data_IF_951169889716
#
_entry.id   IF_951169889716
#
_cell.length_a   1.000
_cell.length_b   1.000
_cell.length_c   1.000
_cell.angle_alpha   90.00
_cell.angle_beta   90.00
_cell.angle_gamma   90.00
#
_symmetry.space_group_name_H-M   'P 1'
#
loop_
_entity.id
_entity.type
_entity.pdbx_description
1 polymer ?
#
# COMPACT_ATOMS: atom_id res chain seq x y z
N UNK A 1 18.73 -22.77 -2.20
CA UNK A 1 18.60 -20.90 -1.88
C UNK A 1 18.63 -21.00 0.07
N UNK A 2 17.70 -21.89 0.87
CA UNK A 2 17.79 -22.12 1.89
C UNK A 2 19.41 -22.17 2.99
N UNK A 3 19.97 -22.64 2.06
CA UNK A 3 21.59 -22.59 2.58
C UNK A 3 22.29 -20.99 2.30
N UNK A 4 22.04 -20.52 1.71
CA UNK A 4 22.60 -19.33 1.51
C UNK A 4 22.17 -17.97 2.13
N UNK A 5 20.74 -18.24 2.89
CA UNK A 5 20.77 -17.06 3.61
C UNK A 5 21.27 -16.72 4.78
N UNK A 6 21.72 -17.53 5.38
CA UNK A 6 22.62 -17.24 6.50
C UNK A 6 24.10 -15.99 5.97
N UNK A 7 24.87 -17.05 4.93
CA UNK A 7 25.90 -16.04 4.08
C UNK A 7 25.31 -15.22 3.75
N UNK A 8 24.05 -15.03 3.43
CA UNK A 8 23.72 -13.17 3.16
C UNK A 8 23.47 -12.25 4.04
N UNK A 9 22.96 -13.51 5.39
CA UNK A 9 22.28 -12.48 6.41
C UNK A 9 24.37 -11.99 7.18
N UNK A 10 25.15 -12.77 7.01
CA UNK A 10 26.72 -12.47 7.48
C UNK A 10 27.23 -11.28 7.10
N UNK A 11 27.09 -11.54 5.67
CA UNK A 11 27.76 -10.93 4.45
C UNK A 11 27.19 -9.22 4.97
N UNK A 12 25.70 -9.27 5.47
CA UNK A 12 25.25 -7.68 5.17
C UNK A 12 25.52 -7.47 6.96
N UNK A 13 25.81 -7.93 7.84
CA UNK A 13 26.08 -7.57 8.88
C UNK A 13 27.91 -7.08 8.75
N UNK A 14 28.55 -7.78 8.11
CA UNK A 14 29.98 -7.62 8.19
C UNK A 14 29.71 -5.65 7.31
N UNK A 15 28.93 -5.80 6.22
CA UNK A 15 29.05 -4.66 5.15
C UNK A 15 28.59 -3.59 6.49
N UNK A 16 27.75 -3.71 7.07
CA UNK A 16 26.99 -3.11 8.69
C UNK A 16 28.22 -2.31 9.23
N UNK A 17 29.53 -3.22 9.64
CA UNK A 17 30.20 -3.10 10.70
C UNK A 17 31.30 -2.30 9.54
N UNK A 18 31.61 -2.61 8.45
CA UNK A 18 32.59 -2.38 7.86
C UNK A 18 32.50 -0.28 7.54
N UNK A 19 31.20 -0.27 6.89
CA UNK A 19 30.91 0.56 6.56
C UNK A 19 29.56 1.45 7.59
N UNK A 20 30.26 1.80 8.96
CA UNK A 20 29.61 2.18 10.25
C UNK A 20 28.87 3.69 9.78
N UNK A 21 30.04 4.37 9.33
CA UNK A 21 29.12 5.68 9.21
C UNK A 21 27.70 5.51 8.38
N UNK A 22 28.31 5.36 6.93
CA UNK A 22 26.90 5.15 6.04
C UNK A 22 25.76 4.42 6.73
N UNK A 23 26.05 3.42 7.70
CA UNK A 23 24.74 2.19 7.88
C UNK A 23 24.04 3.69 8.57
N UNK A 24 24.69 4.53 9.73
CA UNK A 24 24.28 4.80 10.83
C UNK A 24 23.84 6.21 10.09
N UNK A 25 24.15 6.87 9.18
CA UNK A 25 23.19 7.45 8.21
C UNK A 25 22.52 6.92 7.59
N UNK A 26 22.02 5.95 6.73
CA UNK A 26 21.14 5.16 6.48
C UNK A 26 20.06 4.81 7.42
N UNK A 27 20.09 4.47 8.95
CA UNK A 27 19.18 4.26 9.81
C UNK A 27 18.54 5.51 10.01
N UNK A 28 19.18 6.41 10.80
CA UNK A 28 18.98 7.69 10.92
C UNK A 28 17.70 8.34 10.28
N UNK A 29 18.13 8.44 8.84
CA UNK A 29 17.33 8.92 7.64
C UNK A 29 16.19 7.97 7.69
N UNK A 30 15.99 6.51 7.75
CA UNK A 30 14.62 5.70 7.89
C UNK A 30 13.88 5.83 8.95
N UNK A 31 14.59 6.21 10.30
CA UNK A 31 14.04 6.55 11.43
C UNK A 31 13.52 7.97 11.21
N UNK A 32 14.05 9.09 10.69
CA UNK A 32 13.31 9.94 10.71
C UNK A 32 12.36 10.12 9.53
N UNK A 33 12.18 9.53 8.16
CA UNK A 33 11.27 9.02 7.32
C UNK A 33 10.26 8.32 8.42
N UNK A 34 10.10 7.07 8.75
CA UNK A 34 9.62 6.20 9.63
C UNK A 34 8.33 7.54 10.81
N UNK A 35 8.63 7.69 11.83
CA UNK A 35 8.53 9.17 12.62
C UNK A 35 8.34 9.92 12.06
N UNK A 36 8.17 10.83 11.62
CA UNK A 36 7.91 12.12 10.59
C UNK A 36 6.70 12.18 9.91
N UNK A 37 6.70 10.93 8.93
CA UNK A 37 5.95 10.57 8.24
C UNK A 37 4.94 9.40 8.10
N UNK A 38 5.85 8.50 7.82
CA UNK A 38 4.61 7.02 7.79
C UNK A 38 3.95 6.86 8.84
N UNK A 39 4.54 6.86 10.36
CA UNK A 39 4.13 6.62 12.00
C UNK A 39 2.60 7.79 11.86
N UNK A 40 2.79 8.92 11.41
CA UNK A 40 1.55 9.86 12.00
C UNK A 40 0.54 9.43 10.83
N UNK A 41 0.61 9.00 9.35
CA UNK A 41 -0.22 9.20 8.63
C UNK A 41 -0.87 7.86 8.95
N UNK A 42 -0.11 6.50 9.14
CA UNK A 42 -0.40 5.15 9.02
C UNK A 42 -1.32 4.78 10.45
N UNK A 43 -0.36 5.22 11.15
CA UNK A 43 -1.22 4.99 12.84
C UNK A 43 -2.60 5.01 12.80
N UNK A 44 -3.16 6.16 12.92
CA UNK A 44 -4.72 6.57 12.78
C UNK A 44 -5.25 5.34 12.00
N UNK A 45 -5.57 5.47 10.91
CA UNK A 45 -6.17 4.62 9.87
C UNK A 45 -6.08 3.24 10.60
N UNK A 46 -5.05 2.45 10.92
CA UNK A 46 -4.70 1.01 11.42
C UNK A 46 -5.30 1.56 12.84
N UNK A 47 -5.38 1.58 13.67
CA UNK A 47 -6.59 1.89 14.37
C UNK A 47 -8.00 1.82 14.13
N UNK A 48 -8.38 2.78 13.78
CA UNK A 48 -9.44 2.33 12.87
C UNK A 48 -9.81 1.17 12.31
N UNK A 49 -9.09 1.12 11.22
CA UNK A 49 -9.44 -0.32 10.81
C UNK A 49 -9.24 -1.84 11.56
N UNK A 50 -8.44 -1.97 12.54
CA UNK A 50 -8.40 -2.76 13.62
C UNK A 50 -9.71 -2.85 14.68
N UNK A 51 -10.34 -1.56 14.65
CA UNK A 51 -11.21 -1.58 15.45
C UNK A 51 -12.58 -1.83 14.76
N UNK A 52 -13.04 -1.71 13.47
CA UNK A 52 -13.53 -1.93 12.84
C UNK A 52 -13.39 -3.59 12.60
N UNK A 53 -12.85 -4.03 12.50
CA UNK A 53 -12.62 -5.38 12.72
C UNK A 53 -12.84 -6.38 13.74
N UNK A 54 -12.61 -5.58 14.94
CA UNK A 54 -12.59 -6.18 16.23
C UNK A 54 -14.02 -6.11 16.87
N UNK A 55 -15.03 -5.08 16.40
CA UNK A 55 -16.12 -4.27 16.66
C UNK A 55 -17.22 -5.66 15.19
N UNK A 56 -16.79 -5.75 14.80
CA UNK A 56 -17.08 -7.07 13.41
C UNK A 56 -18.10 -6.85 12.64
N UNK A 57 -18.25 -5.27 12.38
CA UNK A 57 -18.52 -4.30 10.96
C UNK A 57 -18.47 -5.00 9.98
N UNK A 58 -17.42 -5.65 9.23
CA UNK A 58 -17.38 -6.21 8.28
C UNK A 58 -18.28 -7.18 7.93
N UNK A 59 -18.81 -8.19 9.21
CA UNK A 59 -19.58 -9.35 9.56
C UNK A 59 -21.40 -8.80 9.61
N UNK A 60 -21.48 -7.84 10.44
CA UNK A 60 -22.75 -7.33 10.42
C UNK A 60 -22.80 -6.46 8.83
N UNK A 61 -22.41 -5.90 8.28
CA UNK A 61 -22.54 -5.26 7.03
C UNK A 61 -22.42 -6.01 6.14
N UNK A 62 -21.79 -7.28 5.73
CA UNK A 62 -21.25 -7.93 4.98
C UNK A 62 -21.64 -9.48 5.36
N UNK A 63 -22.98 -10.23 5.47
CA UNK A 63 -23.19 -11.34 5.97
C UNK A 63 -22.50 -12.35 4.91
N UNK A 64 -22.48 -11.75 3.74
CA UNK A 64 -21.84 -13.11 2.56
C UNK A 64 -20.39 -13.01 2.49
N UNK A 65 -19.72 -14.41 2.44
CA UNK A 65 -18.39 -14.32 2.19
C UNK A 65 -17.60 -13.70 1.89
N UNK A 66 -18.66 -13.64 -0.04
CA UNK A 66 -17.97 -12.53 -0.67
C UNK A 66 -17.95 -11.74 -0.84
N UNK A 67 -19.22 -10.79 -0.01
CA UNK A 67 -19.30 -9.72 -0.09
C UNK A 67 -18.62 -9.25 1.36
N UNK A 68 -17.96 -9.89 2.30
CA UNK A 68 -16.67 -9.79 3.39
C UNK A 68 -15.64 -9.57 2.26
N UNK A 69 -15.26 -10.92 1.69
CA UNK A 69 -13.83 -10.98 0.80
C UNK A 69 -13.69 -9.26 0.21
N UNK A 70 -14.52 -9.12 -0.52
CA UNK A 70 -14.73 -7.25 -1.27
C UNK A 70 -14.46 -6.46 -0.16
N UNK A 71 -15.14 -6.22 0.80
CA UNK A 71 -15.12 -5.23 1.54
C UNK A 71 -13.81 -5.05 2.26
N UNK A 72 -13.33 -6.56 3.11
CA UNK A 72 -11.57 -6.54 3.11
C UNK A 72 -10.47 -6.23 2.23
N UNK A 73 -10.68 -6.41 1.24
CA UNK A 73 -9.85 -6.00 -0.10
C UNK A 73 -9.84 -4.41 -0.50
N UNK A 74 -11.08 -3.73 -0.46
CA UNK A 74 -11.61 -2.20 -0.46
C UNK A 74 -10.81 -1.72 1.57
N UNK A 75 -10.94 -2.06 2.25
CA UNK A 75 -10.25 -1.44 2.96
C UNK A 75 -8.88 -2.11 3.18
N UNK A 76 -8.47 -2.62 2.72
CA UNK A 76 -6.91 -2.86 2.40
C UNK A 76 -6.39 -1.94 1.41
N UNK A 77 -7.01 -1.65 0.76
CA UNK A 77 -6.43 -0.83 -0.24
C UNK A 77 -6.92 0.48 -0.06
N UNK A 78 -7.79 0.97 0.68
CA UNK A 78 -7.68 2.22 1.55
C UNK A 78 -6.96 2.75 2.13
N UNK A 79 -6.29 1.84 3.26
CA UNK A 79 -5.40 2.03 4.53
C UNK A 79 -4.19 1.51 3.74
N UNK A 80 -3.72 1.44 2.97
CA UNK A 80 -2.64 0.55 1.81
C UNK A 80 -1.71 -0.70 2.93
N UNK A 81 -0.74 -0.20 2.45
CA UNK A 81 0.39 -1.10 2.69
C UNK A 81 0.63 -1.57 4.53
N UNK A 82 1.06 -2.61 5.05
CA UNK A 82 0.88 -4.06 4.61
C UNK A 82 -0.15 -4.33 4.91
N UNK A 83 -1.35 -3.63 5.21
CA UNK A 83 -2.97 -4.54 5.74
C UNK A 83 -3.32 -5.33 4.62
N UNK A 84 -2.38 -5.42 3.34
CA UNK A 84 -3.05 -6.05 2.27
C UNK A 84 -2.51 -7.41 2.27
N UNK A 85 -1.68 -7.35 2.86
CA UNK A 85 -0.57 -8.59 3.36
C UNK A 85 -0.96 -9.15 4.58
N UNK A 86 -1.30 -8.80 5.71
CA UNK A 86 -2.11 -8.96 6.94
C UNK A 86 -3.50 -10.11 6.43
N UNK A 87 -4.72 -9.05 5.55
CA UNK A 87 -5.79 -9.63 5.43
C UNK A 87 -5.52 -11.32 4.47
N UNK A 88 -4.53 -11.13 3.58
CA UNK A 88 -4.26 -12.05 2.33
C UNK A 88 -3.80 -13.18 3.44
N UNK A 89 -2.75 -13.20 4.52
CA UNK A 89 -2.26 -13.72 5.55
C UNK A 89 -3.32 -14.23 6.33
N UNK A 90 -4.54 -13.13 6.76
CA UNK A 90 -5.34 -13.93 7.37
C UNK A 90 -6.23 -14.99 6.86
N UNK A 91 -6.53 -14.46 5.19
CA UNK A 91 -7.50 -15.45 4.77
C UNK A 91 -7.19 -16.78 4.23
N UNK A 92 -5.88 -16.80 3.93
CA UNK A 92 -5.14 -17.85 3.48
C UNK A 92 -4.74 -19.27 4.71
N UNK A 93 -4.12 -18.57 6.08
CA UNK A 93 -4.68 -19.31 6.95
C UNK A 93 -5.52 -20.35 7.56
N UNK A 94 -6.95 -19.01 7.39
CA UNK A 94 -8.26 -19.58 7.71
C UNK A 94 -9.25 -20.66 6.67
N UNK A 95 -8.32 -20.56 5.62
CA UNK A 95 -8.42 -21.36 4.36
C UNK A 95 -9.67 -20.88 3.47
N UNK A 96 -9.81 -19.81 3.89
CA UNK A 96 -11.18 -18.61 3.41
C UNK A 96 -10.69 -18.70 1.70
N UNK A 97 -9.38 -18.29 1.16
CA UNK A 97 -8.45 -18.12 0.24
C UNK A 97 -7.68 -19.20 0.14
N UNK A 98 -7.30 -19.91 -1.16
CA UNK A 98 -6.58 -21.05 -1.57
C UNK A 98 -4.99 -20.02 -1.60
N UNK A 99 -3.97 -20.98 -0.74
CA UNK A 99 -2.96 -20.17 -1.01
C UNK A 99 -2.14 -19.43 -2.32
N UNK A 100 -2.66 -20.13 -3.47
CA UNK A 100 -2.50 -19.94 -5.05
C UNK A 100 -2.75 -18.95 -5.46
N UNK A 101 -3.83 -18.40 -4.88
CA UNK A 101 -5.21 -17.25 -4.90
C UNK A 101 -4.75 -16.19 -4.09
N UNK A 102 -4.42 -16.74 -2.86
CA UNK A 102 -3.69 -15.65 -1.70
C UNK A 102 -2.45 -14.31 -2.63
N UNK A 103 -1.62 -16.31 -3.20
CA UNK A 103 -0.18 -15.15 -4.03
C UNK A 103 -0.37 -14.42 -4.76
N UNK A 104 -1.87 -14.68 -5.69
CA UNK A 104 -1.71 -13.68 -7.06
C UNK A 104 -2.69 -12.19 -6.28
N UNK A 105 -3.62 -12.53 -5.71
CA UNK A 105 -4.31 -11.18 -4.91
C UNK A 105 -3.47 -10.87 -4.10
N UNK A 106 -2.21 -10.92 -3.76
CA UNK A 106 -1.37 -10.13 -2.99
C UNK A 106 -0.77 -8.99 -2.96
N UNK A 107 -0.24 -9.10 -4.80
CA UNK A 107 0.40 -7.63 -5.08
C UNK A 107 -0.32 -6.76 -5.59
N UNK A 108 -1.90 -7.20 -5.69
CA UNK A 108 -2.95 -5.59 -5.69
C UNK A 108 -3.09 -5.37 -5.12
N UNK A 109 -3.73 -6.35 -3.95
CA UNK A 109 -4.34 -5.68 -2.80
C UNK A 109 -3.07 -5.20 -1.45
N UNK A 110 -2.23 -5.15 -1.59
CA UNK A 110 -0.66 -5.12 -1.04
C UNK A 110 -0.01 -3.63 -1.64
N UNK A 111 -1.38 -2.60 -1.78
CA UNK A 111 -0.45 -1.63 -2.53
C UNK A 111 -0.74 -0.19 -1.45
N UNK A 112 0.18 1.04 -2.10
CA UNK A 112 0.11 2.03 -1.34
C UNK A 112 -1.73 2.87 -0.99
N UNK A 113 -1.70 3.26 -0.21
CA UNK A 113 -3.01 4.26 0.11
C UNK A 113 -3.21 5.51 -0.73
N UNK A 114 -3.84 5.40 -1.54
CA UNK A 114 -4.78 6.99 -1.88
C UNK A 114 -4.12 7.95 -0.98
N UNK A 115 -4.57 7.86 0.53
CA UNK A 115 -3.98 8.90 1.24
C UNK A 115 -2.31 9.37 0.98
N UNK A 116 -1.88 8.27 0.88
CA UNK A 116 0.05 8.37 0.31
C UNK A 116 -0.04 9.02 -1.01
N UNK A 117 -0.49 8.39 -2.14
CA UNK A 117 -0.35 9.03 -3.24
C UNK A 117 -1.30 10.35 -3.20
N UNK A 118 -2.03 10.90 -2.28
CA UNK A 118 -2.39 12.23 -2.73
C UNK A 118 -1.39 12.79 -1.83
N UNK A 119 -0.99 13.25 -0.61
CA UNK A 119 -0.27 13.76 -0.19
C UNK A 119 1.07 13.53 0.40
N UNK A 120 2.01 12.29 -0.19
CA UNK A 120 3.41 12.33 -0.58
C UNK A 120 3.89 12.65 -2.04
N UNK A 121 2.94 11.94 -2.54
CA UNK A 121 3.16 11.70 -3.86
C UNK A 121 3.21 13.36 -4.97
N UNK A 122 1.05 13.55 -4.94
CA UNK A 122 0.76 14.49 -5.45
C UNK A 122 0.81 15.87 -5.12
N UNK A 123 0.92 15.98 -3.95
CA UNK A 123 1.19 16.99 -3.07
C UNK A 123 2.56 17.86 -2.41
N UNK A 124 3.18 16.43 -2.25
CA UNK A 124 4.20 17.30 -1.25
C UNK A 124 5.92 17.00 -2.18
N UNK A 125 5.67 15.98 -2.98
CA UNK A 125 6.46 15.50 -4.48
C UNK A 125 6.32 16.39 -5.84
N UNK A 126 5.37 16.12 -5.92
CA UNK A 126 4.86 17.11 -7.69
C UNK A 126 4.31 18.43 -7.23
N UNK A 127 4.25 18.76 -6.01
CA UNK A 127 3.87 20.40 -5.85
C UNK A 127 2.39 20.56 -6.58
N UNK A 128 1.51 19.61 -6.89
CA UNK A 128 0.64 19.98 -7.77
C UNK A 128 -0.51 18.38 -7.30
N UNK A 129 -1.38 19.11 -6.86
CA UNK A 129 -2.89 18.01 -6.45
C UNK A 129 -3.49 16.98 -7.21
N UNK A 130 -3.86 18.18 -7.98
CA UNK A 130 -4.28 17.51 -9.70
C UNK A 130 -3.96 16.47 -10.45
N UNK A 131 -2.71 16.26 -10.34
CA UNK A 131 -1.98 15.13 -10.78
C UNK A 131 -2.24 13.73 -9.82
N UNK A 132 -2.97 13.74 -8.65
CA UNK A 132 -3.52 12.57 -7.95
C UNK A 132 -4.53 12.49 -8.95
N UNK A 133 -5.40 12.75 -9.82
CA UNK A 133 -6.55 12.08 -10.86
C UNK A 133 -5.86 10.81 -11.71
N UNK A 134 -4.76 11.41 -12.59
CA UNK A 134 -4.42 10.65 -13.80
C UNK A 134 -3.35 9.67 -12.54
N UNK A 135 -2.74 9.91 -12.07
CA UNK A 135 -2.32 8.71 -10.85
C UNK A 135 -2.98 7.65 -10.45
N UNK A 136 -4.23 8.17 -9.69
CA UNK A 136 -5.12 7.44 -9.02
C UNK A 136 -6.11 6.30 -10.05
N UNK A 137 -6.39 6.92 -11.54
CA UNK A 137 -7.13 6.09 -12.33
C UNK A 137 -6.20 5.59 -13.45
N UNK A 138 -4.79 5.22 -13.16
CA UNK A 138 -3.76 4.75 -13.44
C UNK A 138 -3.70 3.24 -12.55
N UNK A 139 -3.29 3.76 -11.13
CA UNK A 139 -3.37 2.72 -10.43
C UNK A 139 -4.81 1.90 -9.84
N UNK A 140 -5.60 2.70 -9.37
CA UNK A 140 -6.44 1.83 -8.85
C UNK A 140 -7.29 1.33 -9.65
N UNK A 141 -7.63 1.68 -10.90
CA UNK A 141 -8.36 1.31 -12.21
C UNK A 141 -7.95 -0.11 -12.54
N UNK A 142 -6.72 -0.78 -12.50
CA UNK A 142 -6.35 -2.19 -12.88
C UNK A 142 -6.53 -3.29 -12.05
N UNK A 143 -6.44 -2.59 -10.76
CA UNK A 143 -6.24 -3.15 -9.22
C UNK A 143 -7.34 -3.11 -9.31
N UNK A 144 -8.76 -2.88 -9.52
CA UNK A 144 -9.94 -3.19 -9.47
C UNK A 144 -10.54 -4.18 -10.47
N UNK A 145 -10.04 -3.93 -11.73
CA UNK A 145 -10.54 -4.48 -12.78
C UNK A 145 -10.15 -5.99 -12.44
N UNK A 146 -8.92 -6.34 -12.24
CA UNK A 146 -7.99 -7.32 -12.06
C UNK A 146 -8.60 -7.65 -10.72
N UNK A 147 -8.79 -7.27 -10.05
CA UNK A 147 -9.56 -7.72 -8.79
C UNK A 147 -10.78 -8.63 -8.40
N UNK A 148 -11.90 -7.89 -9.38
CA UNK A 148 -12.91 -8.44 -9.41
C UNK A 148 -13.31 -9.83 -9.65
N UNK A 149 -12.58 -10.48 -10.80
CA UNK A 149 -13.07 -11.53 -11.51
C UNK A 149 -12.75 -12.83 -10.28
N UNK A 150 -11.39 -12.52 -9.56
CA UNK A 150 -11.01 -12.84 -8.31
C UNK A 150 -11.37 -13.32 -7.11
N UNK A 151 -13.10 -12.51 -7.04
CA UNK A 151 -13.39 -12.56 -6.13
C UNK A 151 -14.62 -13.41 -6.44
N UNK A 152 -15.21 -13.70 -7.30
CA UNK A 152 -16.04 -14.91 -7.82
C UNK A 152 -15.36 -16.35 -7.33
N UNK A 153 -14.24 -16.32 -7.53
CA UNK A 153 -13.97 -17.97 -7.56
C UNK A 153 -13.52 -18.62 -6.04
N UNK A 154 -13.70 -17.51 -4.95
CA UNK A 154 -13.46 -18.03 -4.05
C UNK A 154 -14.60 -19.24 -3.55
N UNK A 155 -14.08 -19.96 -2.94
CA UNK A 155 -14.94 -21.42 -2.45
C UNK A 155 -15.51 -21.32 -0.70
N UNK A 156 -16.40 -21.42 -0.19
CA UNK A 156 -17.30 -21.22 0.96
C UNK A 156 -16.42 -22.10 1.55
N UNK A 157 -15.86 -21.33 2.77
CA UNK A 157 -14.96 -22.10 3.88
C UNK A 157 -16.02 -22.49 4.97
N UNK A 158 -15.35 -23.08 5.69
CA UNK A 158 -16.35 -23.88 6.64
C UNK A 158 -16.02 -23.20 8.00
N UNK A 159 -15.11 -21.92 7.56
CA UNK A 159 -14.75 -21.52 8.87
C UNK A 159 -16.13 -20.36 9.42
N UNK A 160 -17.07 -20.21 8.66
CA UNK A 160 -17.78 -19.04 9.20
C UNK A 160 -19.03 -19.99 10.23
N UNK A 161 -18.11 -21.23 10.90
CA UNK A 161 -18.94 -21.88 11.94
C UNK A 161 -18.55 -21.26 13.54
N UNK A 162 -17.10 -21.34 13.56
CA UNK A 162 -16.46 -21.22 15.16
C UNK A 162 -16.28 -19.62 14.99
N UNK A 163 -16.13 -18.73 14.52
CA UNK A 163 -15.99 -17.20 14.68
C UNK A 163 -16.70 -15.91 15.24
N UNK A 164 -17.99 -16.97 15.82
CA UNK A 164 -18.81 -16.19 16.58
C UNK A 164 -18.59 -16.02 18.10
N UNK A 165 -17.33 -15.66 17.65
CA UNK A 165 -16.16 -15.15 19.08
C UNK A 165 -17.31 -14.09 19.58
N UNK A 166 -17.65 -13.68 20.90
CA UNK A 166 -18.29 -12.76 21.61
C UNK A 166 -17.60 -11.18 20.93
N UNK A 167 -18.60 -10.17 20.57
CA UNK A 167 -18.35 -8.63 19.97
C UNK A 167 -17.56 -8.30 21.22
N UNK A 168 -16.21 -7.90 21.33
CA UNK A 168 -15.64 -7.47 22.06
C UNK A 168 -16.32 -6.63 23.09
N UNK A 169 -16.16 -5.97 24.24
CA UNK A 169 -16.43 -4.45 24.47
C UNK A 169 -15.73 -3.40 23.68
N UNK A 170 -16.17 -2.22 23.75
CA UNK A 170 -15.51 -1.53 22.91
C UNK A 170 -14.48 -0.94 23.68
N UNK A 171 -13.99 -0.45 24.84
CA UNK A 171 -13.22 -0.55 25.66
C UNK A 171 -11.89 -1.40 24.92
N UNK A 172 -12.12 -2.19 25.31
CA UNK A 172 -11.45 -4.22 25.08
C UNK A 172 -10.43 -3.97 23.41
N UNK A 173 -11.57 -3.79 22.57
CA UNK A 173 -11.35 -3.30 21.30
C UNK A 173 -10.65 -2.33 20.72
N UNK A 174 -10.59 -0.90 21.34
CA UNK A 174 -10.05 -0.26 21.37
C UNK A 174 -8.75 -0.63 21.58
N UNK A 175 -8.79 -1.04 22.82
CA UNK A 175 -7.35 -0.83 23.31
C UNK A 175 -6.30 -1.90 22.52
N UNK A 176 -7.02 -3.30 22.40
CA UNK A 176 -6.81 -4.15 21.78
C UNK A 176 -6.05 -3.63 20.01
N UNK A 177 -6.70 -2.94 19.64
CA UNK A 177 -6.65 -2.43 18.09
C UNK A 177 -5.45 -1.47 18.51
N UNK A 178 -5.22 -0.74 19.53
CA UNK A 178 -4.10 0.41 20.10
C UNK A 178 -2.43 -1.03 19.80
N UNK A 179 -2.72 -1.38 20.49
CA UNK A 179 -1.69 -2.43 20.62
C UNK A 179 -0.98 -3.14 19.39
N UNK A 180 -2.21 -3.41 19.38
CA UNK A 180 -1.60 -4.48 17.84
C UNK A 180 -1.27 -3.84 16.28
N UNK A 181 -1.51 -2.42 16.23
CA UNK A 181 -1.41 -1.22 15.33
C UNK A 181 -0.52 -0.61 15.52
N UNK A 182 0.35 -0.26 16.89
CA UNK A 182 1.89 0.27 17.61
C UNK A 182 2.78 -0.94 17.20
N UNK A 183 2.42 -2.55 17.11
CA UNK A 183 3.23 -3.30 17.29
C UNK A 183 3.65 -3.44 15.35
N UNK A 184 2.31 -3.41 14.59
CA UNK A 184 2.77 -3.12 13.41
C UNK A 184 3.09 -1.87 12.98
N UNK A 185 3.22 -0.71 13.82
CA UNK A 185 3.79 0.31 13.02
C UNK A 185 5.46 0.25 13.63
N UNK A 186 6.02 -1.16 14.27
CA UNK A 186 7.07 -1.34 14.76
C UNK A 186 8.03 -2.15 14.14
N UNK A 187 7.12 -3.06 13.23
CA UNK A 187 7.99 -4.15 11.96
C UNK A 187 7.69 -3.27 10.86
N UNK A 188 6.76 -2.06 10.39
CA UNK A 188 6.96 -0.96 9.44
C UNK A 188 7.98 -0.36 9.79
N UNK A 189 8.24 0.04 10.64
CA UNK A 189 9.56 1.14 11.23
C UNK A 189 11.08 0.26 10.87
N UNK A 190 11.01 -0.86 11.47
CA UNK A 190 11.99 -1.86 10.94
C UNK A 190 12.42 -1.86 9.45
N UNK A 191 11.10 -2.77 9.20
CA UNK A 191 11.91 -2.79 7.50
C UNK A 191 12.50 -1.59 6.66
N UNK A 192 11.48 -0.33 6.82
CA UNK A 192 11.92 1.09 6.80
C UNK A 192 13.61 1.20 6.99
N UNK A 193 13.93 1.26 8.11
CA UNK A 193 15.53 1.51 9.00
C UNK A 193 16.18 1.12 8.21
N UNK A 194 15.91 -0.79 7.85
CA UNK A 194 16.74 -1.86 7.42
C UNK A 194 17.30 -1.84 5.71
N UNK A 195 16.13 -0.84 4.89
CA UNK A 195 15.98 -1.01 3.51
C UNK A 195 16.91 0.64 3.56
N UNK A 196 16.51 1.74 3.98
CA UNK A 196 17.18 2.45 4.49
C UNK A 196 18.80 2.57 4.51
N UNK A 197 19.00 1.78 5.44
CA UNK A 197 20.49 1.30 5.31
C UNK A 197 20.95 0.63 4.40
N UNK A 198 20.31 -0.35 3.73
CA UNK A 198 21.02 -1.14 2.77
C UNK A 198 20.86 0.24 1.60
N UNK A 199 20.09 0.99 1.66
CA UNK A 199 20.25 1.89 0.68
C UNK A 199 21.53 2.94 0.29
N UNK A 200 21.94 3.67 1.82
CA UNK A 200 22.93 4.01 1.99
C UNK A 200 24.29 3.54 1.88
N UNK A 201 24.39 1.85 2.04
CA UNK A 201 25.73 1.33 2.05
C UNK A 201 25.66 1.18 0.06
N UNK A 202 24.38 0.82 -0.82
CA UNK A 202 24.62 0.50 -1.64
C UNK A 202 24.62 1.84 -2.61
N UNK A 203 24.53 2.97 -2.10
CA UNK A 203 24.51 4.10 -3.02
C UNK A 203 25.93 4.77 -2.99
N UNK A 204 27.15 4.27 -2.20
CA UNK A 204 28.66 4.27 -2.32
C UNK A 204 28.95 4.16 -3.26
N UNK A 205 28.94 4.97 -4.49
CA UNK A 205 30.20 4.81 -5.65
C UNK A 205 28.61 5.17 -6.81
N UNK A 206 27.72 5.28 -6.41
CA UNK A 206 27.07 5.49 -7.43
C UNK A 206 26.46 7.27 -7.74
N UNK A 207 27.01 7.79 -8.35
CA UNK A 207 27.61 8.85 -8.43
C UNK A 207 26.23 9.72 -9.58
N UNK A 208 25.58 8.58 -10.35
CA UNK A 208 24.63 8.98 -11.80
C UNK A 208 23.14 9.47 -10.95
N UNK A 209 22.21 10.59 -10.86
CA UNK A 209 21.37 10.73 -10.44
C UNK A 209 20.08 9.68 -10.77
N UNK A 210 20.56 9.11 -12.31
CA UNK A 210 19.23 7.91 -12.59
C UNK A 210 19.54 6.97 -11.84
N UNK A 211 20.55 6.59 -12.09
CA UNK A 211 21.07 4.86 -10.94
C UNK A 211 20.61 4.77 -9.57
N UNK A 212 21.15 6.19 -9.01
CA UNK A 212 20.55 6.81 -7.66
C UNK A 212 19.07 6.31 -7.45
N UNK A 213 18.61 7.50 -8.67
CA UNK A 213 16.90 7.16 -7.93
C UNK A 213 16.35 6.16 -8.53
N UNK A 214 16.71 4.60 -9.13
CA UNK A 214 16.39 3.53 -9.45
C UNK A 214 16.79 2.48 -8.19
N UNK A 215 17.81 2.91 -8.19
CA UNK A 215 18.34 1.92 -6.51
C UNK A 215 17.01 2.13 -5.23
N UNK A 216 16.79 3.89 -5.27
CA UNK A 216 16.33 3.96 -4.28
C UNK A 216 15.12 3.91 -4.32
N UNK A 217 14.48 3.78 -5.54
CA UNK A 217 12.79 3.10 -5.57
C UNK A 217 13.09 1.74 -5.93
N UNK A 218 14.52 1.11 -5.97
CA UNK A 218 14.02 -0.42 -5.93
C UNK A 218 14.07 -0.56 -4.39
N UNK A 219 14.20 0.24 -3.20
CA UNK A 219 14.97 -0.74 -2.35
C UNK A 219 13.90 -0.04 -1.50
N UNK A 220 13.17 1.72 -1.36
CA UNK A 220 12.40 1.77 -0.43
C UNK A 220 11.58 2.57 -1.39
N UNK A 221 10.18 2.83 -0.97
CA UNK A 221 9.54 3.96 -2.13
C UNK A 221 9.17 4.94 -2.14
N UNK A 222 9.27 5.61 -0.65
CA UNK A 222 9.44 7.47 -0.12
C UNK A 222 10.71 7.78 -0.36
N UNK A 223 11.63 7.08 -0.33
CA UNK A 223 13.48 8.01 -0.83
C UNK A 223 13.31 8.05 -2.17
N UNK A 224 12.73 7.09 -2.99
CA UNK A 224 12.55 6.48 -4.49
C UNK A 224 12.02 7.41 -5.11
N UNK A 225 10.36 7.93 -4.37
CA UNK A 225 9.18 8.71 -4.99
C UNK A 225 10.43 10.13 -5.08
N UNK A 226 11.36 10.56 -3.84
CA UNK A 226 11.99 11.67 -3.36
C UNK A 226 13.20 11.79 -4.76
N UNK A 227 13.76 11.09 -4.72
CA UNK A 227 14.60 10.66 -5.79
C UNK A 227 14.08 10.61 -7.32
N UNK A 228 12.94 10.29 -7.72
CA UNK A 228 12.76 10.75 -9.13
C UNK A 228 11.93 12.02 -8.80
N UNK A 229 10.93 12.58 -7.97
CA UNK A 229 10.77 13.63 -8.05
C UNK A 229 11.89 15.01 -8.36
N UNK A 230 13.28 14.49 -7.92
CA UNK A 230 13.95 15.41 -8.16
C UNK A 230 14.93 15.74 -9.85
N UNK A 231 14.47 14.42 -10.28
CA UNK A 231 15.23 14.00 -11.67
C UNK A 231 14.74 15.41 -12.64
N UNK A 232 15.41 15.26 -13.53
CA UNK A 232 15.24 16.81 -14.52
C UNK A 232 14.56 16.27 -15.65
N UNK A 233 13.07 15.60 -15.72
CA UNK A 233 12.44 14.94 -16.13
C UNK A 233 10.93 16.14 -16.59
N UNK A 234 10.32 15.72 -17.62
CA UNK A 234 9.30 16.25 -18.12
C UNK A 234 7.96 15.73 -16.91
N UNK A 235 7.35 16.83 -16.99
CA UNK A 235 6.09 16.54 -15.64
C UNK A 235 5.40 14.98 -16.43
N UNK A 236 5.10 15.01 -17.51
CA UNK A 236 4.44 13.79 -17.61
C UNK A 236 5.20 12.34 -17.34
N UNK A 237 6.43 12.39 -17.60
CA UNK A 237 7.14 11.08 -17.71
C UNK A 237 7.62 11.28 -15.75
N UNK A 238 7.73 12.44 -15.31
CA UNK A 238 8.23 12.38 -13.88
C UNK A 238 6.69 11.60 -12.68
N UNK A 239 5.45 12.14 -13.39
CA UNK A 239 4.02 11.22 -12.95
C UNK A 239 4.41 9.84 -13.36
N UNK A 240 4.75 9.66 -14.37
CA UNK A 240 4.40 8.40 -14.57
C UNK A 240 4.91 7.46 -13.68
N UNK A 241 6.71 7.68 -13.48
CA UNK A 241 7.28 7.17 -12.67
C UNK A 241 7.19 7.01 -11.70
N UNK A 242 6.57 8.08 -11.06
CA UNK A 242 5.92 7.97 -9.67
C UNK A 242 5.36 6.70 -9.64
N UNK A 243 4.29 7.38 -10.05
CA UNK A 243 2.78 6.62 -10.05
C UNK A 243 3.60 5.30 -10.25
N UNK A 244 4.23 4.50 -11.30
CA UNK A 244 5.05 3.55 -11.49
C UNK A 244 5.89 2.92 -9.93
N UNK A 245 6.89 3.69 -9.32
CA UNK A 245 7.10 3.34 -8.44
C UNK A 245 6.75 3.02 -7.01
N UNK A 246 5.42 3.95 -6.86
CA UNK A 246 4.32 3.85 -6.28
C UNK A 246 3.86 2.45 -6.26
N UNK A 247 3.43 1.87 -7.60
CA UNK A 247 2.47 0.80 -7.76
C UNK A 247 3.64 -0.68 -6.84
N UNK A 248 4.87 -0.62 -7.89
CA UNK A 248 5.95 -1.49 -7.48
C UNK A 248 6.36 -1.37 -5.74
N UNK A 249 6.28 -0.82 -4.95
CA UNK A 249 6.30 -0.45 -3.51
C UNK A 249 7.67 -0.12 -2.94
N UNK A 250 8.49 -0.55 -3.85
CA UNK A 250 10.15 -1.27 -3.43
C UNK A 250 10.05 -2.24 -2.40
N UNK A 251 11.46 -2.54 -2.06
CA UNK A 251 11.79 -4.44 -1.23
C UNK A 251 10.86 -4.05 0.07
N UNK A 252 11.66 -2.83 0.75
CA UNK A 252 10.66 -2.43 1.95
C UNK A 252 9.56 -2.76 2.50
N UNK A 253 8.38 -2.36 1.08
CA UNK A 253 7.20 -3.20 1.31
C UNK A 253 6.97 -4.70 0.46
N UNK A 254 8.12 -5.31 0.17
CA UNK A 254 7.74 -6.69 -0.18
C UNK A 254 8.15 -7.56 1.11
N UNK A 255 9.26 -6.65 1.97
CA UNK A 255 9.66 -7.25 3.13
C UNK A 255 9.12 -7.29 4.16
N UNK A 256 8.00 -6.38 4.46
CA UNK A 256 6.95 -5.88 5.49
C UNK A 256 5.58 -7.02 5.01
N UNK A 257 5.37 -7.16 3.22
CA UNK A 257 4.26 -8.31 2.96
C UNK A 257 4.99 -9.79 3.43
N UNK A 258 6.30 -10.03 3.50
CA UNK A 258 6.74 -11.10 3.77
C UNK A 258 6.36 -11.71 5.67
N UNK A 259 6.65 -9.98 6.11
CA UNK A 259 6.01 -10.58 7.70
C UNK A 259 5.30 -10.82 7.83
N UNK A 260 4.43 -10.49 7.28
CA UNK A 260 2.55 -10.59 7.40
C UNK A 260 2.00 -12.15 6.57
N UNK A 261 2.83 -12.05 5.60
CA UNK A 261 2.40 -13.65 4.70
C UNK A 261 3.53 -14.43 5.04
N UNK A 262 3.67 -15.28 5.83
CA UNK A 262 5.02 -15.87 5.91
C UNK A 262 5.00 -17.28 4.65
N UNK A 263 4.01 -17.61 4.10
CA UNK A 263 4.11 -18.60 2.40
C UNK A 263 4.45 -17.66 1.65
N UNK A 264 5.02 -16.43 1.72
CA UNK A 264 4.71 -15.52 0.78
C UNK A 264 6.13 -15.88 -0.57
N UNK A 265 6.01 -16.40 -1.53
CA UNK A 265 7.00 -16.28 -2.70
C UNK A 265 7.55 -15.12 -3.21
N UNK A 266 8.73 -14.77 -2.75
CA UNK A 266 9.12 -13.44 -2.44
C UNK A 266 9.51 -12.98 -3.99
N UNK A 267 9.93 -13.80 -5.24
CA UNK A 267 11.00 -13.88 -6.30
C UNK A 267 9.32 -13.30 -6.84
N UNK A 268 8.61 -14.40 -7.33
CA UNK A 268 7.28 -14.18 -8.06
C UNK A 268 6.60 -12.83 -7.43
N UNK A 269 6.40 -12.54 -6.23
CA UNK A 269 5.72 -11.47 -6.09
C UNK A 269 6.46 -10.03 -6.88
N UNK A 270 7.99 -9.88 -6.50
CA UNK A 270 8.17 -8.96 -6.70
C UNK A 270 8.19 -8.98 -8.06
N UNK A 271 8.63 -9.64 -9.33
CA UNK A 271 8.28 -9.90 -10.52
C UNK A 271 6.90 -9.08 -10.54
N UNK A 272 5.69 -9.49 -10.13
CA UNK A 272 4.34 -9.16 -10.43
C UNK A 272 4.09 -7.86 -10.12
N UNK A 273 4.59 -7.50 -9.05
CA UNK A 273 4.97 -5.93 -8.13
C UNK A 273 5.53 -5.27 -9.75
N UNK A 274 6.67 -5.34 -9.99
CA UNK A 274 7.36 -4.97 -11.10
C UNK A 274 6.05 -4.24 -12.43
N UNK A 275 5.99 -5.64 -12.98
CA UNK A 275 4.71 -5.78 -13.80
C UNK A 275 3.64 -4.97 -13.39
N UNK A 276 3.39 -4.66 -12.35
CA UNK A 276 2.43 -3.90 -11.83
C UNK A 276 2.71 -2.66 -12.40
N UNK A 277 4.02 -1.76 -11.15
CA UNK A 277 4.33 -0.98 -11.82
C UNK A 277 4.67 -0.60 -12.89
N UNK A 278 5.06 -1.05 -14.03
CA UNK A 278 5.28 -1.19 -15.46
C UNK A 278 4.07 -0.53 -16.30
N UNK A 279 3.06 -1.62 -15.90
CA UNK A 279 1.49 -1.56 -16.31
C UNK A 279 1.08 -0.07 -15.94
N UNK A 280 1.28 0.53 -14.69
CA UNK A 280 0.87 1.49 -13.86
C UNK A 280 1.39 2.82 -14.21
N UNK A 281 2.56 2.90 -14.54
CA UNK A 281 3.62 3.76 -15.02
C UNK A 281 3.26 4.15 -16.36
N UNK A 282 3.05 3.52 -17.56
CA UNK A 282 2.50 3.37 -19.05
C UNK A 282 1.47 3.92 -18.81
N UNK A 283 0.60 2.96 -18.25
CA UNK A 283 -0.97 3.58 -17.99
C UNK A 283 -1.35 5.16 -17.55
N UNK A 284 -0.73 5.44 -16.56
CA UNK A 284 -0.77 7.09 -16.10
C UNK A 284 -0.02 8.19 -17.29
N UNK A 285 1.32 7.38 -17.86
CA UNK A 285 1.75 8.38 -19.06
C UNK A 285 0.95 8.44 -19.94
N UNK A 286 -0.19 7.37 -20.32
CA UNK A 286 -0.88 7.76 -21.83
C UNK A 286 -1.85 8.17 -21.34
N UNK A 287 -2.80 8.14 -20.04
CA UNK A 287 -4.46 8.89 -19.73
C UNK A 287 -3.66 10.36 -18.70
N UNK A 288 -2.30 10.43 -18.87
CA UNK A 288 -1.76 12.07 -18.70
C UNK A 288 -2.55 13.27 -19.45
N UNK A 289 -2.72 12.76 -20.86
CA UNK A 289 -3.56 14.25 -21.73
C UNK A 289 -5.06 14.27 -21.36
N UNK A 290 -5.82 13.43 -21.31
CA UNK A 290 -6.79 13.50 -20.70
C UNK A 290 -7.46 13.65 -19.70
N UNK A 291 -6.19 14.66 -18.68
CA UNK A 291 -6.29 14.97 -17.25
C UNK A 291 -5.48 16.18 -17.35
N UNK A 292 -5.65 17.24 -17.91
CA UNK A 292 -5.06 19.05 -18.23
C UNK A 292 -4.89 19.17 -17.12
N UNK A 293 -3.81 19.41 -16.74
CA UNK A 293 -3.29 19.85 -15.35
C UNK A 293 -3.73 21.38 -15.22
N UNK A 294 -4.36 21.60 -14.63
CA UNK A 294 -5.06 22.84 -14.36
C UNK A 294 -3.72 23.88 -13.77
N UNK A 295 -2.90 24.12 -14.83
CA UNK A 295 -1.23 24.37 -14.26
C UNK A 295 -1.37 25.76 -13.98
N UNK A 296 -2.11 26.94 -14.27
CA UNK A 296 -2.01 27.97 -14.07
C UNK A 296 -3.06 28.94 -13.17
N UNK A 297 -4.06 28.65 -13.05
CA UNK A 297 -5.52 29.26 -12.80
C UNK A 297 -5.86 28.76 -11.13
N UNK A 298 -5.10 27.81 -10.47
CA UNK A 298 -5.18 27.92 -9.00
C UNK A 298 -4.47 28.16 -8.07
N UNK A 299 -3.37 28.36 -8.63
CA UNK A 299 -1.86 29.21 -7.77
C UNK A 299 -2.62 30.21 -6.86
N UNK A 300 -3.51 31.16 -7.31
CA UNK A 300 -4.12 32.33 -6.89
C UNK A 300 -5.06 31.69 -5.44
N UNK A 301 -5.92 30.64 -6.10
CA UNK A 301 -7.37 30.22 -5.61
C UNK A 301 -6.34 29.35 -3.92
N UNK A 302 -5.72 28.36 -4.06
CA UNK A 302 -5.20 27.21 -3.27
C UNK A 302 -5.16 27.62 -1.83
N UNK A 303 -5.51 29.07 -1.10
CA UNK A 303 -5.40 28.97 0.03
C UNK A 303 -7.06 29.04 0.78
N UNK A 304 -8.13 29.11 -0.17
CA UNK A 304 -9.40 29.09 0.29
C UNK A 304 -9.79 27.44 -0.01
N UNK A 305 -9.31 27.16 -1.31
CA UNK A 305 -9.77 25.74 -1.37
C UNK A 305 -8.95 24.16 -0.55
N UNK A 306 -7.96 24.75 0.12
CA UNK A 306 -7.23 24.04 1.10
C UNK A 306 -7.82 23.12 1.95
N UNK A 307 -8.93 23.81 2.46
CA UNK A 307 -9.60 23.65 3.37
C UNK A 307 -11.12 22.36 3.16
N UNK A 308 -11.62 22.32 2.13
CA UNK A 308 -12.56 22.49 1.36
C UNK A 308 -12.19 21.08 0.54
N UNK A 309 -11.02 21.14 -0.34
CA UNK A 309 -10.72 19.59 -0.95
C UNK A 309 -9.89 18.72 -0.06
N UNK A 310 -9.45 19.25 1.34
CA UNK A 310 -8.94 18.35 2.48
C UNK A 310 -10.40 17.46 2.66
N UNK A 311 -11.03 18.53 2.90
CA UNK A 311 -12.76 17.36 3.07
C UNK A 311 -13.53 16.43 1.95
N UNK A 312 -13.57 17.27 0.85
CA UNK A 312 -13.72 16.65 -0.69
C UNK A 312 -13.17 15.41 -0.37
N UNK A 313 -11.39 15.52 -0.56
CA UNK A 313 -10.81 13.96 -0.74
C UNK A 313 -11.21 12.66 0.40
N UNK A 314 -11.38 13.43 1.61
CA UNK A 314 -12.09 12.61 2.26
C UNK A 314 -13.41 11.93 2.46
N UNK A 315 -14.06 13.15 1.98
CA UNK A 315 -15.71 12.37 1.62
C UNK A 315 -15.64 12.12 -0.10
N UNK A 316 -14.79 12.19 -1.23
CA UNK A 316 -14.36 11.36 -1.93
C UNK A 316 -14.01 10.09 -1.86
N UNK A 317 -13.15 9.50 -1.03
CA UNK A 317 -12.12 8.29 -0.52
C UNK A 317 -13.31 7.99 0.12
N UNK A 318 -14.42 8.41 1.16
CA UNK A 318 -14.74 7.96 1.81
C UNK A 318 -16.27 7.23 1.08
N UNK A 319 -16.84 8.70 -0.80
CA UNK A 319 -18.05 8.30 -1.24
C UNK A 319 -16.94 7.30 -2.30
N UNK A 320 -15.94 6.72 -2.57
CA UNK A 320 -15.76 6.16 -3.78
C UNK A 320 -15.71 4.58 -3.20
N UNK A 321 -15.55 4.68 -1.66
CA UNK A 321 -15.44 3.54 -0.63
C UNK A 321 -17.17 3.00 -0.50
N UNK A 322 -17.78 3.97 -0.30
CA UNK A 322 -19.34 3.51 0.07
C UNK A 322 -19.55 3.53 -1.47
N UNK A 323 -19.84 4.14 -2.65
CA UNK A 323 -20.25 3.37 -4.03
C UNK A 323 -19.34 2.18 -4.19
N UNK A 324 -18.07 2.00 -3.62
CA UNK A 324 -17.52 0.71 -4.19
C UNK A 324 -18.05 -0.74 -2.77
N UNK A 325 -18.48 0.02 -2.03
CA UNK A 325 -19.17 -1.28 -1.10
C UNK A 325 -20.71 -0.90 -1.41
N UNK A 326 -20.93 -0.41 -2.15
CA UNK A 326 -22.57 -0.30 -2.99
C UNK A 326 -22.62 -1.53 -4.24
N UNK A 327 -21.51 -0.66 -4.89
CA UNK A 327 -21.52 -1.89 -6.05
C UNK A 327 -21.27 -3.49 -5.60
N UNK A 328 -20.72 -3.40 -5.06
CA UNK A 328 -20.46 -4.90 -4.25
C UNK A 328 -21.51 -5.31 -3.84
N UNK A 329 -22.48 -4.58 -2.97
CA UNK A 329 -24.03 -4.88 -2.30
C UNK A 329 -24.65 -5.02 -3.37
N UNK A 330 -24.60 -4.41 -4.92
CA UNK A 330 -25.76 -4.65 -5.91
C UNK A 330 -25.47 -5.78 -6.26
N UNK A 331 -24.35 -5.98 -6.61
CA UNK A 331 -23.17 -7.65 -7.10
C UNK A 331 -23.69 -8.71 -6.18
N UNK A 332 -23.96 -9.00 -5.18
CA UNK A 332 -24.18 -10.04 -3.92
C UNK A 332 -25.75 -9.93 -3.86
N UNK A 333 -26.66 -8.68 -4.55
CA UNK A 333 -28.34 -8.63 -4.17
C UNK A 333 -28.50 -9.05 -6.09
N UNK A 334 -28.16 -9.56 -6.79
CA UNK A 334 -28.44 -9.40 -8.28
C UNK A 334 -29.21 -11.04 -8.24
N UNK A 335 -29.50 -11.86 -7.16
CA UNK A 335 -30.51 -13.12 -7.09
C UNK A 335 -31.02 -13.02 -6.17
N UNK A 336 -32.05 -12.00 -6.17
CA UNK A 336 -33.47 -12.03 -5.12
C UNK A 336 -34.75 -12.12 -6.57
N UNK A 337 -34.53 -12.79 -6.98
CA UNK A 337 -36.15 -12.59 -7.90
C UNK A 337 -36.16 -13.68 -8.60
N UNK A 338 -36.66 -15.00 -8.15
CA UNK A 338 -37.20 -16.38 -8.51
C UNK A 338 -36.88 -17.83 -7.14
N UNK A 339 -37.34 -17.67 -6.73
CA UNK A 339 -38.46 -18.74 -6.46
C UNK A 339 -39.23 -18.40 -4.82
#
# INVERSE_FOLDING_TARGET
>A
MKRLLPFVSLLLLLLILLFPVESLSGAKAGLSLWWSSVFPALLPSFICLKLTEKLGLLRTAFPRHRGRLGASMAFSLLSGAPNGAKLMGALTRDGTVPDSMGQRLLPLVNSISPAFLLTIIASDRLKNKALFRPMAAAFYGPILCLSLPLLTHGKKSSVDREAASALCSFPDALSAAIEESMLDMLRIGGCILFACTLLSLARRGVTDPFAAAALSGFLEVSTGTAAIAALPLSLRLRTALLAGAAAFGGLSLALQALCCYPNLKLLPYLLRKLLLGAAVGGLCYALFPLFPALSSVFAARDQVLSRTLSLGALALSSALSAGFLFLLSLMAGGKRAKN
#
